data_IF_062937882669
#
_entry.id   IF_062937882669
#
_cell.length_a   1.000
_cell.length_b   1.000
_cell.length_c   1.000
_cell.angle_alpha   90.00
_cell.angle_beta   90.00
_cell.angle_gamma   90.00
#
_symmetry.space_group_name_H-M   'P 1'
#
loop_
_entity.id
_entity.type
_entity.pdbx_description
1 polymer ?
#
# COMPACT_ATOMS: atom_id res chain seq x y z
N UNK A 1 -18.13 -4.85 -5.18
CA UNK A 1 -17.43 -3.90 -4.77
C UNK A 1 -17.14 -3.64 -3.48
N UNK A 2 -17.59 -3.42 -2.90
CA UNK A 2 -17.12 -2.52 -1.52
C UNK A 2 -16.69 -3.76 -0.49
N UNK A 3 -16.91 -5.12 -0.31
CA UNK A 3 -16.14 -5.97 -0.18
C UNK A 3 -14.86 -6.68 -0.62
N UNK A 4 -14.85 -6.42 -2.01
CA UNK A 4 -13.84 -6.97 -2.78
C UNK A 4 -12.49 -5.59 -2.40
N UNK A 5 -13.16 -4.24 -2.49
CA UNK A 5 -12.13 -3.55 -2.31
C UNK A 5 -11.84 -3.71 -0.63
N UNK A 6 -12.66 -3.78 0.07
CA UNK A 6 -12.36 -4.08 1.97
C UNK A 6 -11.05 -5.37 1.71
N UNK A 7 -11.65 -6.29 1.24
CA UNK A 7 -10.55 -7.77 0.68
C UNK A 7 -9.07 -6.64 0.66
N UNK A 8 -8.98 -6.74 -0.59
CA UNK A 8 -7.90 -5.96 -1.31
C UNK A 8 -6.97 -4.70 -0.13
N UNK A 9 -7.72 -3.77 0.32
CA UNK A 9 -7.11 -2.94 0.75
C UNK A 9 -6.69 -2.62 2.39
N UNK A 10 -7.35 -4.11 3.05
CA UNK A 10 -6.90 -4.46 3.73
C UNK A 10 -5.70 -5.24 3.96
N UNK A 11 -5.02 -5.47 2.77
CA UNK A 11 -4.05 -6.27 2.54
C UNK A 11 -2.83 -5.14 2.96
N UNK A 12 -1.54 -5.78 4.18
CA UNK A 12 -1.13 -4.59 4.47
C UNK A 12 0.41 -4.36 3.69
N UNK A 13 0.22 -3.95 2.16
CA UNK A 13 0.61 -4.03 1.52
C UNK A 13 2.16 -3.16 1.82
N UNK A 14 2.29 -1.96 2.72
CA UNK A 14 3.34 -1.32 2.95
C UNK A 14 4.19 -2.19 3.74
N UNK A 15 3.98 -3.22 4.14
CA UNK A 15 4.15 -4.16 4.78
C UNK A 15 5.03 -4.68 4.16
N UNK A 16 4.33 -5.75 3.09
CA UNK A 16 4.95 -6.83 2.58
C UNK A 16 5.54 -6.13 1.74
N UNK A 17 5.33 -4.88 1.20
CA UNK A 17 6.64 -4.17 0.28
C UNK A 17 8.06 -4.30 0.75
N UNK A 18 8.00 -3.79 2.20
CA UNK A 18 9.59 -4.00 3.14
C UNK A 18 9.81 -5.18 3.59
N UNK A 19 9.02 -6.27 3.56
CA UNK A 19 8.92 -6.95 3.91
C UNK A 19 9.88 -7.95 2.84
N UNK A 20 9.58 -8.13 1.73
CA UNK A 20 10.22 -8.57 0.50
C UNK A 20 11.29 -7.97 0.25
N UNK A 21 11.25 -6.68 0.35
CA UNK A 21 12.24 -6.06 -0.37
C UNK A 21 13.82 -6.43 0.83
N UNK A 22 13.11 -6.26 1.82
CA UNK A 22 14.49 -6.65 2.82
C UNK A 22 15.16 -8.06 2.98
N UNK A 23 13.94 -8.80 2.59
CA UNK A 23 14.18 -10.36 2.53
C UNK A 23 15.07 -10.83 1.06
N UNK A 24 15.31 -10.14 0.18
CA UNK A 24 15.74 -9.91 -0.89
C UNK A 24 17.71 -9.27 -0.23
N UNK A 25 16.84 -7.93 0.03
CA UNK A 25 18.50 -7.32 0.56
C UNK A 25 19.28 -8.77 1.40
N UNK A 26 18.80 -9.67 2.55
CA UNK A 26 19.70 -10.50 3.20
C UNK A 26 19.91 -11.13 2.16
N UNK A 27 19.35 -12.07 1.05
CA UNK A 27 19.77 -12.79 -0.11
C UNK A 27 20.67 -12.08 -0.87
N UNK A 28 21.39 -10.79 -0.78
CA UNK A 28 21.61 -9.97 -1.99
C UNK A 28 21.49 -10.51 -3.19
N UNK A 29 20.08 -10.00 -3.35
CA UNK A 29 19.75 -10.19 -5.07
C UNK A 29 18.48 -8.87 -4.97
N UNK A 30 18.35 -8.71 -6.00
CA UNK A 30 17.26 -7.58 -6.56
C UNK A 30 16.06 -8.45 -6.04
N UNK A 31 15.18 -7.02 -5.66
CA UNK A 31 13.53 -7.33 -5.54
C UNK A 31 13.11 -7.38 -6.72
N UNK A 32 13.16 -8.35 -7.22
CA UNK A 32 12.50 -8.23 -8.43
C UNK A 32 10.80 -7.80 -8.66
N UNK A 33 10.04 -7.35 -9.42
CA UNK A 33 8.44 -7.40 -9.78
C UNK A 33 8.35 -6.68 -8.48
N UNK A 34 9.05 -5.64 -7.11
CA UNK A 34 8.80 -5.20 -6.05
C UNK A 34 7.82 -3.96 -6.50
N UNK A 35 8.55 -3.62 -7.33
CA UNK A 35 7.63 -1.88 -7.85
C UNK A 35 6.44 -2.28 -8.90
N UNK A 36 6.03 -3.27 -9.57
CA UNK A 36 5.17 -4.24 -10.40
C UNK A 36 4.32 -4.37 -9.98
N UNK A 37 4.44 -4.98 -8.82
CA UNK A 37 3.36 -5.49 -7.49
C UNK A 37 2.65 -4.26 -6.47
N UNK A 38 3.49 -3.16 -6.18
CA UNK A 38 3.24 -2.21 -5.70
C UNK A 38 1.94 -1.49 -6.32
N UNK A 39 2.44 -1.08 -7.70
CA UNK A 39 1.73 -0.73 -8.97
C UNK A 39 0.50 -1.45 -9.12
N UNK A 40 0.45 -2.06 -9.29
CA UNK A 40 -0.62 -3.13 -9.39
C UNK A 40 -1.17 -3.45 -8.28
N UNK A 41 -1.33 -3.50 -7.18
CA UNK A 41 -1.66 -3.10 -6.12
C UNK A 41 -2.66 -1.71 -6.01
N UNK A 42 -2.05 -1.06 -6.29
CA UNK A 42 -2.24 0.29 -6.12
C UNK A 42 -3.63 1.01 -6.96
N UNK A 43 -3.28 -0.05 -7.96
CA UNK A 43 -4.38 0.43 -9.35
C UNK A 43 -5.35 -0.61 -9.01
N UNK A 44 -5.26 -2.10 -8.65
CA UNK A 44 -6.25 -2.39 -8.35
C UNK A 44 -7.38 -1.80 -6.92
N UNK A 45 -6.74 -1.67 -6.03
CA UNK A 45 -7.38 -1.05 -4.90
C UNK A 45 -7.84 0.65 -5.35
N UNK A 46 -7.54 1.11 -5.81
CA UNK A 46 -8.05 2.55 -6.79
C UNK A 46 -9.37 2.31 -7.57
N UNK A 47 -8.95 1.31 -8.38
CA UNK A 47 -10.28 1.21 -9.33
C UNK A 47 -11.40 0.54 -8.57
N UNK A 48 -11.50 -0.56 -7.64
CA UNK A 48 -12.11 -1.16 -6.99
C UNK A 48 -13.00 -0.03 -5.66
N UNK A 49 -12.16 1.12 -5.35
CA UNK A 49 -12.16 2.18 -4.92
C UNK A 49 -13.58 3.37 -5.56
N UNK A 50 -13.75 3.24 -6.64
CA UNK A 50 -14.64 4.30 -7.22
C UNK A 50 -15.73 4.35 -7.22
N UNK A 51 -16.29 4.10 -6.55
CA UNK A 51 -17.59 3.93 -5.77
C UNK A 51 -17.57 4.17 -4.19
N UNK A 52 -16.39 4.45 -3.81
CA UNK A 52 -16.22 4.43 -2.60
C UNK A 52 -16.43 6.59 -2.06
N UNK A 53 -16.59 6.74 -0.52
CA UNK A 53 -16.19 8.03 -0.19
C UNK A 53 -14.97 7.97 0.43
N UNK A 54 -14.46 9.25 0.09
CA UNK A 54 -12.85 9.20 0.27
C UNK A 54 -12.36 9.50 1.29
N UNK A 55 -13.35 9.80 2.79
CA UNK A 55 -13.13 9.11 3.92
C UNK A 55 -12.97 7.62 4.35
N UNK A 56 -13.46 7.02 3.78
CA UNK A 56 -13.35 5.26 4.34
C UNK A 56 -12.22 5.02 3.27
N UNK A 57 -11.90 5.23 2.11
CA UNK A 57 -10.52 5.12 1.91
C UNK A 57 -9.34 5.16 2.48
N UNK A 58 -9.41 6.65 2.89
CA UNK A 58 -8.55 7.40 4.40
C UNK A 58 -8.12 6.82 5.43
N UNK A 59 -9.51 6.28 5.94
CA UNK A 59 -9.47 5.39 7.41
C UNK A 59 -8.86 4.07 7.40
N UNK A 60 -9.33 3.12 5.97
CA UNK A 60 -8.89 2.35 5.86
C UNK A 60 -7.51 1.81 5.46
N UNK A 61 -6.93 2.73 4.90
CA UNK A 61 -5.53 3.15 4.90
C UNK A 61 -5.00 3.32 5.90
N UNK A 62 -5.53 4.07 6.88
CA UNK A 62 -4.86 4.58 8.11
C UNK A 62 -4.91 2.96 9.05
N UNK A 63 -5.58 2.00 9.34
CA UNK A 63 -5.93 1.36 9.34
C UNK A 63 -4.45 0.02 9.47
N UNK A 64 -4.82 -0.12 7.37
CA UNK A 64 -3.80 -0.56 6.89
C UNK A 64 -2.52 -0.61 7.25
N UNK A 65 -2.24 1.29 7.04
CA UNK A 65 -0.86 1.35 7.47
C UNK A 65 -0.24 1.17 8.93
N UNK A 66 -1.07 1.19 10.12
CA UNK A 66 -1.18 0.63 11.25
C UNK A 66 -0.38 -0.68 11.42
N UNK A 67 -1.19 -1.41 10.78
CA UNK A 67 -1.13 -3.05 10.89
C UNK A 67 -0.14 -3.38 10.22
N UNK A 68 0.37 -2.45 8.91
CA UNK A 68 1.96 -2.90 8.48
C UNK A 68 2.93 -2.43 9.33
N UNK A 69 2.90 -1.09 10.07
CA UNK A 69 3.96 -0.64 11.26
C UNK A 69 4.51 -2.04 12.39
N UNK A 70 3.24 -2.31 12.65
CA UNK A 70 2.69 -3.39 13.55
C UNK A 70 3.97 -4.65 13.19
N UNK A 71 3.33 -5.30 11.84
CA UNK A 71 3.68 -6.49 11.41
C UNK A 71 5.46 -5.84 11.58
N UNK A 72 5.91 -4.83 10.94
CA UNK A 72 7.07 -4.88 10.41
C UNK A 72 8.16 -4.69 11.74
N UNK A 73 7.70 -4.25 13.10
CA UNK A 73 7.91 -4.21 14.40
C UNK A 73 8.40 -5.76 14.27
N UNK A 74 7.90 -6.50 14.51
CA UNK A 74 7.67 -8.16 14.75
C UNK A 74 8.57 -9.02 13.90
N UNK A 75 8.50 -8.47 12.49
CA UNK A 75 9.17 -9.51 11.67
C UNK A 75 10.12 -8.45 10.55
N UNK A 76 10.24 -7.57 10.39
CA UNK A 76 11.45 -6.89 9.91
C UNK A 76 12.55 -6.55 10.76
N UNK A 77 14.01 -6.90 11.07
CA UNK A 77 14.87 -6.65 11.80
C UNK A 77 15.05 -4.96 11.55
N UNK A 78 15.44 -4.09 12.68
CA UNK A 78 15.81 -2.95 12.88
C UNK A 78 17.55 -3.05 13.28
N UNK A 79 18.06 -3.65 11.83
CA UNK A 79 19.50 -3.52 11.81
C UNK A 79 20.42 -2.28 11.13
N UNK A 80 19.71 -1.19 11.38
CA UNK A 80 20.57 0.57 11.28
C UNK A 80 20.48 0.22 10.17
N UNK A 81 21.20 -0.28 9.62
CA UNK A 81 21.64 -0.07 7.82
C UNK A 81 20.44 -0.43 6.50
N UNK A 82 19.87 -0.90 6.57
CA UNK A 82 18.86 -0.96 5.03
C UNK A 82 17.87 0.38 5.15
N UNK A 83 17.70 0.91 6.55
CA UNK A 83 16.59 1.58 6.17
C UNK A 83 16.70 3.19 6.27
N UNK A 84 18.02 3.05 6.54
CA UNK A 84 18.94 4.68 6.37
C UNK A 84 18.41 5.91 5.34
N UNK A 85 18.19 6.99 5.42
CA UNK A 85 18.26 7.83 6.64
C UNK A 85 17.24 7.94 7.34
N UNK A 86 16.12 7.11 7.28
CA UNK A 86 14.69 7.61 8.28
C UNK A 86 13.92 6.12 9.28
N UNK A 87 15.41 5.08 8.52
CA UNK A 87 14.53 3.67 9.97
C UNK A 87 13.65 3.09 9.20
N UNK A 88 13.20 1.61 9.60
CA UNK A 88 12.03 1.27 9.17
C UNK A 88 10.99 1.74 9.28
N UNK A 89 10.83 2.15 10.60
CA UNK A 89 9.37 2.82 10.74
C UNK A 89 8.89 3.91 9.92
N UNK A 90 9.72 4.77 10.23
CA UNK A 90 9.34 6.10 9.29
C UNK A 90 9.33 5.88 7.65
N UNK A 91 10.30 4.84 7.29
CA UNK A 91 10.07 4.58 6.04
C UNK A 91 8.83 3.49 5.46
N UNK A 92 7.81 2.90 6.31
CA UNK A 92 6.86 1.89 6.12
C UNK A 92 5.63 3.44 6.43
N UNK A 93 5.76 4.08 6.93
CA UNK A 93 4.74 4.60 7.36
C UNK A 93 4.76 5.95 5.83
N UNK A 94 6.08 6.01 5.27
CA UNK A 94 6.30 7.16 4.13
C UNK A 94 5.35 6.19 2.76
N UNK A 95 5.43 4.73 2.82
CA UNK A 95 5.30 3.87 1.77
C UNK A 95 3.37 3.86 1.71
N UNK A 96 3.45 3.86 3.32
CA UNK A 96 2.06 3.78 3.60
C UNK A 96 1.13 4.71 2.83
N UNK A 97 1.55 6.51 2.73
CA UNK A 97 1.47 7.31 2.61
C UNK A 97 1.26 7.62 1.23
N UNK A 98 2.47 7.04 0.77
CA UNK A 98 2.46 7.00 -1.15
C UNK A 98 1.27 6.14 -1.37
N UNK A 99 1.15 4.65 -1.04
CA UNK A 99 -0.17 3.63 -1.29
C UNK A 99 -1.14 5.06 -1.45
N UNK A 100 -1.79 5.56 -0.18
CA UNK A 100 -3.01 5.90 0.17
C UNK A 100 -3.13 6.87 -1.32
N UNK A 101 -2.17 7.98 -1.46
CA UNK A 101 -1.99 8.86 -2.43
C UNK A 101 -2.53 8.45 -3.96
N UNK A 102 -1.71 7.21 -3.74
CA UNK A 102 -1.80 6.43 -5.18
C UNK A 102 -3.54 5.65 -5.58
N UNK A 103 -3.90 5.12 -4.53
CA UNK A 103 -4.75 4.86 -4.64
C UNK A 103 -6.27 6.08 -4.46
N UNK A 104 -5.78 7.43 -4.32
CA UNK A 104 -6.80 8.18 -4.05
C UNK A 104 -7.15 8.57 -5.66
N UNK A 105 -5.69 8.87 -6.00
CA UNK A 105 -5.47 9.31 -7.58
C UNK A 105 -6.02 8.65 -8.37
N UNK A 106 -6.25 7.20 -8.41
CA UNK A 106 -6.58 5.77 -9.41
C UNK A 106 -8.14 6.19 -8.86
N UNK A 107 -8.55 6.15 -7.52
CA UNK A 107 -9.67 6.47 -7.34
C UNK A 107 -10.96 7.67 -8.19
N UNK A 108 -10.33 8.61 -7.94
CA UNK A 108 -10.48 9.89 -8.85
C UNK A 108 -11.14 9.79 -9.95
N UNK A 109 -10.23 9.10 -10.71
CA UNK A 109 -10.59 8.65 -12.24
C UNK A 109 -11.27 7.64 -12.41
N UNK A 110 -11.29 6.69 -11.68
CA UNK A 110 -12.04 5.74 -11.38
C UNK A 110 -13.97 5.57 -11.30
N UNK A 111 -13.90 6.89 -10.43
CA UNK A 111 -15.14 7.35 -10.31
C UNK A 111 -15.93 8.49 -11.13
N UNK A 112 -14.56 8.96 -12.23
CA UNK A 112 -15.28 9.76 -12.75
C UNK A 112 -15.94 9.24 -14.45
N UNK A 113 -15.49 7.64 -14.62
CA UNK A 113 -15.41 6.22 -15.42
C UNK A 113 -16.71 6.05 -15.16
N UNK A 114 -17.12 5.94 -13.56
CA UNK A 114 -18.15 4.83 -13.12
C UNK A 114 -19.50 5.65 -13.50
N UNK A 115 -19.49 7.44 -13.22
CA UNK A 115 -20.19 8.23 -13.24
C UNK A 115 -20.57 8.33 -14.48
N UNK A 116 -19.91 8.89 -15.40
CA UNK A 116 -20.15 8.33 -17.06
C UNK A 116 -20.99 7.21 -17.66
N UNK A 117 -20.92 6.64 -17.30
CA UNK A 117 -21.08 4.71 -17.78
C UNK A 117 -22.89 5.14 -17.01
N UNK A 118 -23.37 5.43 -16.13
CA UNK A 118 -24.41 5.21 -15.11
C UNK A 118 -25.72 6.70 -15.69
N UNK A 119 -25.46 7.06 -17.12
CA UNK A 119 -26.15 8.51 -17.48
C UNK A 119 -26.71 7.79 -18.75
#
# INVERSE_FOLDING_TARGET
>A
MRFLWLIFTLIPAPFLFHFYEYGQHVRQVEASFLFLGALLHVVITGVLAGHIKYRYIILINIITGILSLFLAIYLIPDDGDWFKPLGRDLTIIFTAIVFLIGQLLVSFVSKAFFARKGD
#
